data_IF_993396004990
#
_entry.id   IF_993396004990
#
_cell.length_a   1.000
_cell.length_b   1.000
_cell.length_c   1.000
_cell.angle_alpha   90.00
_cell.angle_beta   90.00
_cell.angle_gamma   90.00
#
_symmetry.space_group_name_H-M   'P 1'
#
loop_
_entity.id
_entity.type
_entity.pdbx_description
1 polymer ?
#
# COMPACT_ATOMS: atom_id res chain seq x y z
N UNK A 1 1.53 -27.25 33.55
CA UNK A 1 2.36 -26.84 31.74
C UNK A 1 1.61 -25.59 31.25
N UNK A 2 2.41 -24.69 31.13
CA UNK A 2 2.03 -23.32 30.64
C UNK A 2 2.25 -24.03 28.87
N UNK A 3 1.12 -23.86 27.96
CA UNK A 3 1.10 -23.48 26.77
C UNK A 3 1.68 -22.70 26.17
N UNK A 4 2.30 -22.09 26.14
CA UNK A 4 2.82 -20.97 25.42
C UNK A 4 2.82 -21.51 23.63
N UNK A 5 1.04 -20.83 23.10
CA UNK A 5 1.14 -20.67 21.97
C UNK A 5 1.78 -19.28 21.49
N UNK A 6 2.77 -19.76 20.54
CA UNK A 6 3.38 -18.85 19.56
C UNK A 6 2.54 -18.28 18.72
N UNK A 7 2.01 -17.06 18.67
CA UNK A 7 1.28 -16.71 17.97
C UNK A 7 2.12 -16.83 16.83
N UNK A 8 2.85 -17.72 15.53
CA UNK A 8 3.26 -17.08 14.59
C UNK A 8 2.38 -16.42 13.89
N UNK A 9 2.59 -15.26 13.67
CA UNK A 9 2.06 -14.03 12.96
C UNK A 9 2.63 -14.40 11.44
N UNK A 10 2.18 -14.97 10.68
CA UNK A 10 1.82 -15.42 9.55
C UNK A 10 1.98 -14.00 8.11
N UNK A 11 2.55 -13.33 8.88
CA UNK A 11 3.35 -12.42 7.62
C UNK A 11 2.86 -12.89 6.06
N UNK A 12 2.03 -13.36 5.50
CA UNK A 12 2.14 -13.83 3.93
C UNK A 12 2.61 -13.02 3.27
N UNK A 13 4.11 -12.81 2.95
CA UNK A 13 4.33 -12.28 1.91
C UNK A 13 3.41 -12.08 0.69
N UNK A 14 3.23 -10.83 0.21
CA UNK A 14 2.42 -10.87 -0.99
C UNK A 14 3.61 -11.64 -2.14
N UNK A 15 2.46 -11.94 -3.08
CA UNK A 15 2.65 -13.01 -3.97
C UNK A 15 2.51 -12.26 -5.25
N UNK A 16 3.29 -12.95 -6.16
CA UNK A 16 2.91 -12.15 -7.85
C UNK A 16 1.64 -12.92 -8.09
N UNK A 17 0.93 -11.74 -8.58
CA UNK A 17 -0.52 -12.04 -8.87
C UNK A 17 -1.71 -12.04 -7.98
N UNK A 18 -0.93 -11.78 -7.06
CA UNK A 18 -1.87 -11.60 -5.92
C UNK A 18 -2.93 -9.85 -6.26
N UNK A 19 -3.99 -9.73 -5.70
CA UNK A 19 -4.65 -8.29 -5.82
C UNK A 19 -4.47 -7.78 -4.63
N UNK A 20 -3.85 -6.39 -4.55
CA UNK A 20 -3.73 -5.69 -4.20
C UNK A 20 -4.21 -4.10 -4.51
N UNK A 21 -5.25 -3.80 -3.07
CA UNK A 21 -6.36 -2.78 -3.52
C UNK A 21 -5.92 -1.52 -2.94
N UNK A 22 -6.14 -0.45 -3.18
CA UNK A 22 -5.57 1.07 -2.82
C UNK A 22 -6.86 1.43 -2.78
N UNK A 23 -7.17 2.62 -1.76
CA UNK A 23 -8.71 3.25 -1.71
C UNK A 23 -7.82 4.37 -1.75
N UNK A 24 -7.87 5.83 -2.05
CA UNK A 24 -7.75 6.88 -2.11
C UNK A 24 -8.89 7.75 -1.39
N UNK A 25 -8.58 7.86 0.08
CA UNK A 25 -9.50 8.58 0.94
C UNK A 25 -9.61 10.14 1.12
N UNK A 26 -10.17 11.11 1.08
CA UNK A 26 -10.45 12.53 1.21
C UNK A 26 -10.97 12.65 2.90
N UNK A 27 -9.81 13.51 3.40
CA UNK A 27 -10.96 13.34 4.80
C UNK A 27 -11.07 15.56 4.86
N UNK A 28 -11.60 16.03 5.74
CA UNK A 28 -11.70 17.38 5.72
C UNK A 28 -10.57 17.38 6.90
N UNK A 29 -10.16 18.61 6.86
CA UNK A 29 -8.77 18.83 7.62
C UNK A 29 -9.33 18.94 8.82
N UNK A 30 -10.28 19.24 9.39
CA UNK A 30 -11.28 19.62 10.81
C UNK A 30 -11.67 18.10 11.38
N UNK A 31 -12.04 17.00 10.96
CA UNK A 31 -12.37 15.40 10.72
C UNK A 31 -11.26 15.05 10.54
N UNK A 32 -10.19 14.92 10.63
CA UNK A 32 -9.19 14.03 10.28
C UNK A 32 -8.80 13.39 11.63
N UNK A 33 -8.56 14.08 12.90
CA UNK A 33 -8.54 13.46 14.13
C UNK A 33 -9.72 12.30 14.61
N UNK A 34 -10.76 12.95 14.08
CA UNK A 34 -12.24 11.72 14.33
C UNK A 34 -12.22 10.57 13.32
N UNK A 35 -11.48 10.83 12.29
CA UNK A 35 -11.38 9.30 10.82
C UNK A 35 -10.60 8.76 11.33
N UNK A 36 -9.14 9.38 12.18
CA UNK A 36 -8.04 8.49 12.27
C UNK A 36 -9.14 7.55 13.61
N UNK A 37 -9.15 8.28 14.68
CA UNK A 37 -9.59 7.29 15.46
C UNK A 37 -10.75 6.52 15.36
N UNK A 38 -11.86 6.79 14.80
CA UNK A 38 -12.67 5.77 13.66
C UNK A 38 -12.03 4.80 13.28
N UNK A 39 -11.21 5.00 12.43
CA UNK A 39 -10.68 4.19 12.02
C UNK A 39 -9.58 2.86 12.69
N UNK A 40 -8.77 3.29 13.23
CA UNK A 40 -8.14 2.62 14.61
C UNK A 40 -9.21 2.16 15.34
N UNK A 41 -10.36 2.37 16.19
CA UNK A 41 -10.94 2.02 17.00
C UNK A 41 -12.01 0.87 16.39
N UNK A 42 -12.77 1.34 15.09
CA UNK A 42 -13.41 0.30 14.50
C UNK A 42 -13.31 -0.92 13.06
N UNK A 43 -12.61 0.09 12.02
CA UNK A 43 -12.57 -0.47 11.31
C UNK A 43 -10.37 -1.27 11.31
N UNK A 44 -9.78 -0.71 12.01
CA UNK A 44 -8.44 -1.68 12.09
C UNK A 44 -8.85 -2.91 12.98
N UNK A 45 -9.84 -3.00 13.66
CA UNK A 45 -9.55 -4.48 14.72
C UNK A 45 -10.37 -5.19 13.90
N UNK A 46 -11.54 -4.76 12.84
CA UNK A 46 -12.41 -5.43 11.99
C UNK A 46 -11.47 -6.22 11.17
N UNK A 47 -10.58 -5.34 10.52
CA UNK A 47 -9.47 -5.65 9.90
C UNK A 47 -8.89 -7.13 10.16
N UNK A 48 -8.27 -6.71 11.51
CA UNK A 48 -7.45 -7.77 11.94
C UNK A 48 -8.33 -9.08 12.18
N UNK A 49 -9.29 -8.78 12.70
CA UNK A 49 -9.95 -9.92 12.86
C UNK A 49 -10.02 -10.87 11.15
N UNK A 50 -10.59 -10.18 9.90
CA UNK A 50 -10.60 -10.80 8.65
C UNK A 50 -9.19 -11.39 8.38
N UNK A 51 -8.05 -10.58 8.73
CA UNK A 51 -6.86 -11.18 8.33
C UNK A 51 -6.10 -12.16 9.41
N UNK A 52 -7.10 -12.24 10.55
CA UNK A 52 -6.64 -13.32 11.33
C UNK A 52 -7.63 -15.04 11.12
N UNK A 53 -8.87 -14.68 10.27
CA UNK A 53 -9.78 -15.90 9.67
C UNK A 53 -8.95 -16.23 7.98
N UNK A 54 -7.89 -15.53 7.84
CA UNK A 54 -7.39 -16.03 6.43
C UNK A 54 -8.42 -15.03 5.49
N UNK A 55 -9.52 -14.45 5.67
CA UNK A 55 -10.71 -13.38 4.60
C UNK A 55 -9.67 -12.24 4.08
N UNK A 56 -8.59 -11.48 4.47
CA UNK A 56 -7.68 -11.15 3.79
C UNK A 56 -6.38 -10.97 4.36
N UNK A 57 -5.51 -10.89 3.56
CA UNK A 57 -4.04 -10.97 3.51
C UNK A 57 -3.22 -10.16 4.48
N UNK A 58 -3.73 -8.85 4.14
CA UNK A 58 -3.62 -7.70 5.15
C UNK A 58 -3.87 -6.59 4.78
N UNK A 59 -3.81 -5.73 5.86
CA UNK A 59 -4.91 -4.30 6.14
C UNK A 59 -3.99 -3.58 6.86
N UNK A 60 -3.87 -1.95 5.53
CA UNK A 60 -3.14 -0.90 6.27
C UNK A 60 -3.65 0.08 6.13
N UNK A 61 -3.35 1.11 6.92
CA UNK A 61 -4.31 2.59 6.87
C UNK A 61 -2.80 3.64 6.99
N UNK A 62 -2.67 4.75 6.16
CA UNK A 62 -1.64 5.66 5.88
C UNK A 62 -1.83 7.00 5.64
N UNK A 63 -1.59 7.65 6.19
CA UNK A 63 -1.59 9.45 6.05
C UNK A 63 -0.85 9.84 5.59
N UNK A 64 -1.10 10.69 4.00
CA UNK A 64 -0.37 11.22 3.11
C UNK A 64 0.62 12.59 3.73
N UNK A 65 1.57 12.62 3.84
CA UNK A 65 2.33 13.84 4.31
C UNK A 65 2.20 14.89 3.81
N UNK A 66 1.75 15.87 4.78
CA UNK A 66 1.52 17.27 4.46
C UNK A 66 2.68 17.78 3.54
N UNK A 67 3.89 17.62 3.53
CA UNK A 67 4.66 18.17 2.52
C UNK A 67 5.10 17.02 1.12
N UNK A 68 4.06 16.23 0.92
CA UNK A 68 3.94 15.43 -0.33
C UNK A 68 4.12 16.60 -1.59
N UNK A 69 4.75 16.53 -2.28
CA UNK A 69 4.55 17.03 -3.77
C UNK A 69 3.32 17.29 -4.56
N UNK A 70 2.54 16.29 -4.46
CA UNK A 70 1.34 15.75 -4.99
C UNK A 70 0.19 16.05 -4.21
N UNK A 71 -0.60 17.53 -4.40
CA UNK A 71 -2.12 17.29 -3.60
C UNK A 71 -2.99 16.29 -4.72
N UNK A 72 -2.98 15.61 -4.60
CA UNK A 72 -3.83 14.67 -5.13
C UNK A 72 -5.69 14.68 -4.69
N UNK A 73 -5.64 15.66 -4.03
CA UNK A 73 -7.44 15.64 -3.17
C UNK A 73 -7.68 14.68 -2.54
N UNK A 74 -6.69 13.98 -1.74
CA UNK A 74 -6.87 12.63 -0.98
C UNK A 74 -5.70 13.13 0.61
N UNK A 75 -6.14 12.79 1.70
CA UNK A 75 -5.54 12.78 2.88
C UNK A 75 -4.83 11.10 3.08
N UNK A 76 -5.61 10.34 2.65
CA UNK A 76 -5.17 8.81 3.68
C UNK A 76 -5.52 7.96 2.27
N UNK A 77 -4.30 6.84 2.29
CA UNK A 77 -4.63 5.50 1.37
C UNK A 77 -4.96 4.19 2.42
N UNK A 78 -5.95 3.82 2.06
CA UNK A 78 -6.39 2.46 3.07
C UNK A 78 -5.97 1.02 1.84
N UNK A 79 -4.57 0.19 2.18
CA UNK A 79 -4.12 -0.91 1.37
C UNK A 79 -4.46 -2.17 1.87
N UNK A 80 -5.18 -3.23 1.02
CA UNK A 80 -5.39 -4.41 1.50
C UNK A 80 -5.24 -5.25 0.28
N UNK A 81 -4.78 -6.46 0.47
CA UNK A 81 -3.89 -7.74 -0.19
C UNK A 81 -5.37 -8.68 -0.13
N UNK A 82 -6.34 -8.92 -0.88
CA UNK A 82 -7.51 -9.21 -1.09
C UNK A 82 -7.42 -10.72 -1.56
N UNK A 83 -8.11 -11.82 -0.31
CA UNK A 83 -8.17 -13.30 -0.57
C UNK A 83 -9.36 -13.41 -1.89
N UNK A 84 -9.34 -14.65 -2.81
CA UNK A 84 -9.95 -15.08 -3.49
C UNK A 84 -10.93 -16.36 -2.84
N UNK A 85 -12.15 -15.58 -2.57
CA UNK A 85 -12.90 -14.97 -2.95
C UNK A 85 -13.22 -13.87 -1.90
N UNK A 86 -12.66 -12.47 -2.26
CA UNK A 86 -13.10 -11.93 -1.21
C UNK A 86 -14.22 -11.59 -0.66
N UNK A 87 -13.56 -11.11 0.89
CA UNK A 87 -14.59 -11.15 1.81
C UNK A 87 -15.76 -10.42 1.61
N UNK A 88 -17.16 -9.99 2.42
CA UNK A 88 -17.98 -8.82 2.57
C UNK A 88 -17.59 -8.37 3.85
N UNK A 89 -17.14 -6.95 3.43
CA UNK A 89 -17.31 -6.53 5.04
C UNK A 89 -18.34 -6.39 5.42
N UNK A 90 -19.86 -6.47 5.43
CA UNK A 90 -21.01 -6.91 6.48
C UNK A 90 -20.33 -7.78 7.59
N UNK A 91 -19.85 -9.20 7.21
CA UNK A 91 -19.26 -10.13 7.77
C UNK A 91 -18.57 -10.24 8.48
N UNK A 92 -17.48 -9.18 7.82
CA UNK A 92 -16.34 -9.09 8.77
C UNK A 92 -16.33 -8.22 10.18
N UNK A 93 -17.90 -7.27 9.60
CA UNK A 93 -18.00 -6.30 11.14
C UNK A 93 -18.89 -7.20 11.69
N UNK A 94 -19.68 -8.21 11.42
CA UNK A 94 -20.73 -9.21 12.31
C UNK A 94 -19.50 -9.94 12.90
N UNK A 95 -18.43 -10.43 12.42
CA UNK A 95 -17.30 -11.11 13.19
C UNK A 95 -16.93 -10.52 14.41
N UNK A 96 -16.04 -9.37 14.02
CA UNK A 96 -15.25 -8.44 14.87
C UNK A 96 -16.10 -8.20 16.15
N UNK A 97 -17.45 -8.02 15.76
CA UNK A 97 -18.21 -7.29 16.88
C UNK A 97 -19.14 -8.07 17.31
N UNK A 98 -19.03 -9.37 17.52
CA UNK A 98 -20.56 -10.44 18.14
C UNK A 98 -21.50 -9.81 18.62
N UNK A 99 -21.42 -9.27 19.26
CA UNK A 99 -21.92 -8.67 20.60
C UNK A 99 -22.80 -7.21 20.06
N UNK A 100 -22.44 -6.41 19.19
CA UNK A 100 -22.82 -5.73 18.79
C UNK A 100 -24.23 -6.23 17.91
N UNK A 101 -25.41 -5.05 18.29
CA UNK A 101 -26.48 -5.42 17.47
C UNK A 101 -26.34 -5.10 15.95
N UNK A 102 -27.08 -5.65 15.06
CA UNK A 102 -27.38 -5.28 13.60
C UNK A 102 -27.42 -3.64 13.86
N UNK A 103 -27.88 -3.06 14.55
CA UNK A 103 -28.24 -1.61 14.25
C UNK A 103 -27.12 -1.00 14.88
N UNK A 104 -26.90 -1.37 16.00
CA UNK A 104 -25.24 -0.51 16.38
C UNK A 104 -24.40 -0.54 15.62
N UNK A 105 -23.76 -2.10 14.83
CA UNK A 105 -23.18 -1.72 13.71
C UNK A 105 -23.67 -1.23 12.20
N UNK A 106 -24.27 -1.01 11.86
CA UNK A 106 -24.68 -0.62 10.83
C UNK A 106 -24.88 1.52 11.26
N UNK A 107 -25.20 1.90 12.62
CA UNK A 107 -24.51 2.68 13.13
C UNK A 107 -23.42 3.61 13.18
N UNK A 108 -22.32 2.83 13.20
CA UNK A 108 -20.96 3.32 13.32
C UNK A 108 -20.70 2.89 11.75
N UNK A 109 -21.04 1.86 10.83
CA UNK A 109 -20.74 2.24 9.78
C UNK A 109 -20.98 3.31 9.22
N UNK A 110 -22.10 3.67 9.19
CA UNK A 110 -22.86 5.15 8.96
C UNK A 110 -22.17 6.74 9.55
N UNK A 111 -22.01 6.12 10.66
CA UNK A 111 -20.85 7.36 11.11
C UNK A 111 -19.55 7.24 10.04
N UNK A 112 -19.03 5.97 9.75
CA UNK A 112 -17.99 5.76 9.10
C UNK A 112 -18.14 7.09 7.83
N UNK A 113 -19.36 6.89 6.68
CA UNK A 113 -19.29 7.62 5.54
C UNK A 113 -19.15 9.35 5.97
N UNK A 114 -19.92 9.07 7.22
CA UNK A 114 -19.76 11.17 7.70
C UNK A 114 -18.79 11.69 7.53
N UNK A 115 -17.48 10.90 7.94
CA UNK A 115 -16.20 11.46 8.18
C UNK A 115 -15.33 11.44 6.51
N UNK A 116 -15.20 10.43 5.94
CA UNK A 116 -14.65 10.58 4.27
C UNK A 116 -15.49 10.32 3.46
N UNK A 117 -14.61 10.80 2.31
CA UNK A 117 -15.17 10.36 1.23
C UNK A 117 -13.93 9.25 0.36
N UNK A 118 -14.74 8.79 -0.72
CA UNK A 118 -13.64 7.74 -0.92
C UNK A 118 -13.18 8.41 -2.70
N UNK A 119 -12.09 9.85 -2.77
CA UNK A 119 -12.02 9.90 -4.29
C UNK A 119 -11.82 8.83 -5.34
N UNK A 120 -10.87 7.76 -5.20
CA UNK A 120 -11.23 6.89 -6.32
C UNK A 120 -10.43 5.17 -5.38
N UNK A 121 -10.46 4.10 -6.30
CA UNK A 121 -10.63 3.11 -6.46
C UNK A 121 -9.24 2.84 -7.24
N UNK A 122 -8.20 1.91 -6.74
CA UNK A 122 -7.53 0.93 -7.72
C UNK A 122 -7.08 -0.24 -6.74
N UNK A 123 -7.75 -1.55 -7.93
CA UNK A 123 -7.29 -2.40 -8.29
C UNK A 123 -5.76 -2.58 -8.95
N UNK A 124 -5.00 -3.16 -8.00
CA UNK A 124 -3.42 -3.66 -8.20
C UNK A 124 -3.16 -5.28 -8.48
N UNK A 125 -2.76 -5.69 -9.56
CA UNK A 125 -2.19 -6.87 -9.48
C UNK A 125 -0.58 -6.81 -8.54
N UNK A 126 0.11 -7.44 -8.05
CA UNK A 126 1.56 -7.54 -7.08
C UNK A 126 2.53 -7.89 -8.42
N UNK A 127 3.49 -7.42 -8.67
CA UNK A 127 4.56 -7.66 -9.90
C UNK A 127 5.88 -8.65 -9.05
N UNK A 128 6.44 -7.32 -8.29
CA UNK A 128 7.67 -7.82 -7.60
C UNK A 128 7.61 -7.21 -6.71
N UNK A 129 8.56 -6.84 -5.12
CA UNK A 129 8.96 -6.51 -4.22
C UNK A 129 9.50 -7.50 -3.05
N UNK A 130 10.24 -6.78 -2.59
CA UNK A 130 10.43 -7.45 -1.35
C UNK A 130 10.37 -6.59 0.01
N UNK A 131 10.49 -6.94 1.12
CA UNK A 131 11.11 -6.59 2.59
C UNK A 131 11.85 -7.07 3.06
N UNK A 132 12.64 -6.07 4.07
CA UNK A 132 13.81 -6.80 4.52
C UNK A 132 13.70 -7.55 5.75
N UNK A 133 12.73 -7.02 6.65
CA UNK A 133 12.25 -7.89 7.63
C UNK A 133 10.68 -7.95 7.29
N UNK A 134 10.40 -9.13 6.90
CA UNK A 134 8.91 -9.51 6.87
C UNK A 134 7.79 -9.23 7.76
N UNK A 135 8.46 -9.16 9.21
CA UNK A 135 7.77 -8.60 10.51
C UNK A 135 7.59 -8.00 10.51
N UNK A 136 7.85 -6.54 10.32
CA UNK A 136 8.00 -5.39 10.32
C UNK A 136 6.99 -4.20 8.63
N UNK A 137 5.79 -3.43 9.57
CA UNK A 137 5.23 -3.01 8.35
C UNK A 137 6.20 -1.67 8.16
N UNK A 138 7.40 -1.11 7.84
CA UNK A 138 7.91 0.14 7.38
C UNK A 138 7.09 1.13 7.74
N UNK A 139 7.20 2.49 8.61
CA UNK A 139 6.78 3.60 8.97
C UNK A 139 6.02 4.42 7.92
N UNK A 140 6.96 4.87 6.65
CA UNK A 140 7.87 5.62 5.60
C UNK A 140 7.14 5.07 4.32
N UNK A 141 6.38 5.39 3.25
CA UNK A 141 6.00 4.80 1.98
C UNK A 141 5.78 6.20 1.35
N UNK A 142 6.58 6.10 0.22
CA UNK A 142 6.76 6.48 -0.91
C UNK A 142 5.95 5.83 -2.28
N UNK A 143 4.60 6.68 -2.88
CA UNK A 143 4.34 6.21 -3.99
C UNK A 143 4.43 6.52 -5.24
N UNK A 144 5.25 5.64 -6.29
CA UNK A 144 5.40 6.71 -7.52
C UNK A 144 4.18 6.24 -8.29
N UNK A 145 3.24 6.69 -8.54
CA UNK A 145 1.89 6.61 -9.90
C UNK A 145 3.11 6.97 -11.09
N UNK A 146 2.86 6.00 -11.70
CA UNK A 146 3.46 5.76 -13.40
C UNK A 146 2.81 6.02 -14.28
N UNK A 147 2.80 6.64 -15.20
CA UNK A 147 2.62 6.30 -16.41
C UNK A 147 3.73 5.34 -17.37
N UNK A 148 3.36 4.57 -17.67
CA UNK A 148 4.06 3.30 -18.24
C UNK A 148 4.20 3.82 -19.80
N UNK A 149 5.33 4.12 -20.25
CA UNK A 149 5.50 4.35 -22.08
C UNK A 149 5.58 3.57 -23.00
N UNK A 150 6.28 2.33 -21.88
CA UNK A 150 6.42 0.51 -22.72
C UNK A 150 5.91 -0.02 -22.01
N UNK A 151 4.56 -0.21 -21.44
CA UNK A 151 4.52 -1.25 -20.70
C UNK A 151 4.80 -2.38 -20.24
N UNK A 152 4.71 -3.42 -20.88
CA UNK A 152 5.69 -4.69 -20.90
C UNK A 152 6.97 -4.88 -20.71
N UNK A 153 7.81 -3.50 -21.33
CA UNK A 153 8.97 -3.62 -21.45
C UNK A 153 9.29 -3.27 -19.81
N UNK A 154 8.38 -1.96 -19.55
CA UNK A 154 8.09 -1.63 -17.82
C UNK A 154 8.65 -2.34 -17.51
N UNK A 155 7.55 -3.78 -16.58
CA UNK A 155 7.50 -4.56 -15.93
C UNK A 155 8.10 -5.88 -15.86
N UNK A 156 8.85 -5.85 -17.10
CA UNK A 156 10.18 -6.63 -17.00
C UNK A 156 11.52 -5.32 -16.27
N UNK A 157 11.66 -4.82 -16.77
CA UNK A 157 12.48 -3.74 -16.06
C UNK A 157 12.96 -3.89 -14.26
N UNK A 158 11.60 -3.36 -14.32
CA UNK A 158 10.96 -3.46 -12.77
C UNK A 158 11.06 -4.78 -11.88
N UNK A 159 10.70 -5.91 -12.54
CA UNK A 159 11.36 -7.56 -12.10
C UNK A 159 12.65 -7.62 -12.13
N UNK A 160 13.20 -6.98 -13.06
CA UNK A 160 15.36 -7.22 -12.88
C UNK A 160 15.58 -6.60 -12.00
N UNK A 161 14.98 -5.04 -11.73
CA UNK A 161 15.64 -4.24 -10.72
C UNK A 161 15.36 -4.22 -9.25
N UNK A 162 14.23 -5.46 -8.84
CA UNK A 162 13.90 -5.88 -7.91
C UNK A 162 15.25 -6.42 -7.11
N UNK A 163 15.79 -7.50 -7.90
CA UNK A 163 17.51 -8.30 -7.09
C UNK A 163 18.44 -7.26 -6.82
N UNK A 164 18.29 -6.15 -7.70
CA UNK A 164 19.32 -4.97 -7.43
C UNK A 164 19.41 -4.28 -6.48
N UNK A 165 17.99 -3.74 -5.86
CA UNK A 165 17.47 -3.22 -5.10
C UNK A 165 17.56 -3.73 -3.83
N UNK A 166 17.39 -4.96 -3.41
CA UNK A 166 17.54 -5.93 -2.71
C UNK A 166 18.77 -6.38 -2.05
N UNK A 167 19.61 -6.15 -3.41
CA UNK A 167 21.11 -6.38 -3.12
C UNK A 167 21.55 -5.42 -2.66
N UNK A 168 21.68 -3.63 -3.03
CA UNK A 168 22.35 -2.98 -2.69
C UNK A 168 21.93 -1.77 -2.33
N UNK A 169 20.64 -1.34 -2.42
CA UNK A 169 19.99 -0.52 -1.71
C UNK A 169 19.45 -0.41 -0.22
N UNK A 170 20.59 -0.42 0.65
CA UNK A 170 20.55 -0.62 1.81
C UNK A 170 19.77 0.68 2.40
N UNK A 171 19.53 1.64 1.55
CA UNK A 171 18.85 2.51 2.71
C UNK A 171 17.69 2.40 2.57
N UNK A 172 16.44 1.45 1.92
CA UNK A 172 15.10 1.11 1.41
C UNK A 172 15.04 -0.12 2.87
N UNK A 173 13.85 -0.27 3.88
CA UNK A 173 13.43 -1.54 4.08
C UNK A 173 12.45 -2.50 3.45
N UNK A 174 12.58 -1.77 2.16
CA UNK A 174 11.40 -3.01 1.26
C UNK A 174 11.21 -2.01 -0.20
N UNK A 175 10.56 -2.60 -1.49
CA UNK A 175 10.60 -2.18 -2.54
C UNK A 175 9.76 -3.24 -3.10
N UNK A 176 8.26 -2.36 -3.80
CA UNK A 176 7.20 -3.19 -4.45
C UNK A 176 6.73 -2.41 -5.91
N UNK A 177 6.61 -3.39 -6.64
CA UNK A 177 6.03 -2.95 -7.60
C UNK A 177 4.40 -3.65 -7.96
N UNK A 178 3.22 -2.68 -8.70
CA UNK A 178 2.18 -3.30 -8.91
C UNK A 178 1.76 -2.71 -9.95
N UNK A 179 0.87 -3.37 -10.74
CA UNK A 179 0.38 -2.89 -12.23
C UNK A 179 -1.00 -2.78 -11.96
N UNK A 180 -1.97 -1.24 -12.13
CA UNK A 180 -3.28 -1.02 -11.95
C UNK A 180 -4.28 -2.47 -13.27
N UNK A 181 -5.13 -2.67 -12.56
CA UNK A 181 -6.23 -3.80 -13.58
C UNK A 181 -6.84 -2.65 -13.90
N UNK A 182 -7.63 -2.92 -15.14
CA UNK A 182 -8.87 -1.96 -16.08
C UNK A 182 -8.40 -1.18 -16.87
N UNK A 183 -9.41 -0.17 -17.38
CA UNK A 183 -9.15 0.48 -17.92
C UNK A 183 -8.45 1.81 -17.15
N UNK A 184 -7.57 2.22 -17.86
CA UNK A 184 -6.50 3.78 -17.14
C UNK A 184 -7.12 4.87 -18.58
N UNK A 185 -8.28 5.37 -17.77
CA UNK A 185 -8.85 6.72 -18.84
C UNK A 185 -7.46 7.70 -18.92
N UNK A 186 -7.98 8.00 -20.21
CA UNK A 186 -6.11 8.42 -21.04
C UNK A 186 -6.67 10.06 -20.54
N UNK A 187 -6.34 10.68 -19.28
CA UNK A 187 -6.06 11.89 -18.49
C UNK A 187 -4.98 11.90 -18.05
N UNK A 188 -4.52 13.62 -18.36
CA UNK A 188 -3.63 13.86 -17.67
C UNK A 188 -2.90 13.50 -16.20
N UNK A 189 -3.24 13.36 -15.19
CA UNK A 189 -2.76 12.43 -13.97
C UNK A 189 -3.47 10.76 -14.11
N UNK A 190 -3.83 10.29 -15.16
CA UNK A 190 -4.04 8.69 -15.05
C UNK A 190 -2.60 7.97 -14.86
N UNK A 191 -2.15 7.26 -14.45
CA UNK A 191 -1.15 6.21 -14.33
C UNK A 191 -1.92 4.42 -13.90
N UNK A 192 -0.65 4.17 -14.33
CA UNK A 192 -0.89 2.23 -14.83
C UNK A 192 -0.20 1.04 -13.95
N UNK A 193 0.98 1.70 -13.45
CA UNK A 193 1.85 1.78 -12.81
C UNK A 193 1.92 2.24 -11.00
N UNK A 194 2.52 1.03 -10.23
CA UNK A 194 2.96 2.33 -8.60
C UNK A 194 3.93 1.39 -8.68
N UNK A 195 4.57 2.27 -8.38
CA UNK A 195 6.16 1.60 -7.13
C UNK A 195 6.17 2.12 -5.57
N UNK A 196 6.30 1.21 -4.45
CA UNK A 196 6.16 1.47 -3.45
C UNK A 196 7.51 1.33 -2.84
N UNK A 197 8.34 2.66 -2.26
CA UNK A 197 9.50 2.70 -1.66
C UNK A 197 9.12 2.90 -0.35
N UNK A 198 9.98 2.36 1.05
CA UNK A 198 9.71 1.56 1.94
C UNK A 198 11.05 2.13 2.72
N UNK A 199 10.51 2.91 3.88
CA UNK A 199 11.79 3.62 4.96
C UNK A 199 11.26 3.11 6.40
N UNK A 200 12.06 3.59 7.19
CA UNK A 200 12.04 3.68 8.37
C UNK A 200 11.52 4.91 9.03
N UNK A 201 12.32 5.52 8.42
CA UNK A 201 12.12 7.13 9.15
C UNK A 201 11.95 8.11 7.88
N UNK A 202 11.50 9.54 8.29
CA UNK A 202 11.59 10.26 7.46
C UNK A 202 13.11 10.69 6.97
N UNK A 203 13.96 11.04 7.26
CA UNK A 203 15.21 11.08 6.98
C UNK A 203 15.65 10.49 5.93
N UNK A 204 15.75 8.93 6.33
CA UNK A 204 16.03 7.81 5.26
C UNK A 204 15.11 8.07 3.90
N UNK A 205 14.04 8.55 4.21
CA UNK A 205 13.36 8.86 2.95
C UNK A 205 13.85 10.08 2.04
N UNK A 206 14.22 10.71 2.82
CA UNK A 206 14.50 12.20 1.83
C UNK A 206 16.11 11.87 1.69
N UNK A 207 16.62 10.75 1.65
CA UNK A 207 17.67 10.54 1.13
C UNK A 207 17.83 10.23 -0.27
N UNK A 208 19.41 9.86 -0.83
CA UNK A 208 19.48 9.74 -2.16
C UNK A 208 19.54 8.17 -1.86
N UNK A 209 18.64 7.27 -1.41
CA UNK A 209 19.53 5.67 -1.79
C UNK A 209 19.61 4.92 -2.70
N UNK A 210 19.61 5.55 -4.27
CA UNK A 210 19.48 5.07 -5.55
C UNK A 210 21.14 5.37 -5.58
N UNK A 211 22.09 5.85 -5.12
CA UNK A 211 23.52 6.65 -4.87
C UNK A 211 24.21 5.35 -4.66
N UNK A 212 23.22 4.60 -3.85
CA UNK A 212 24.15 3.27 -3.30
C UNK A 212 24.19 1.94 -4.02
N UNK A 213 23.59 2.08 -5.13
CA UNK A 213 24.01 1.37 -6.88
C UNK A 213 25.36 1.53 -7.40
N UNK A 214 25.88 0.59 -7.40
CA UNK A 214 27.17 0.88 -8.43
C UNK A 214 26.60 1.56 -9.20
N UNK A 215 27.24 2.27 -10.07
CA UNK A 215 27.06 3.06 -11.26
C UNK A 215 26.88 1.74 -12.42
N UNK A 216 28.14 1.04 -12.36
CA UNK A 216 27.80 0.12 -13.53
C UNK A 216 27.32 -1.01 -13.56
N UNK A 217 26.42 -1.56 -12.69
CA UNK A 217 25.33 -1.97 -12.23
C UNK A 217 24.14 -1.37 -12.69
N UNK A 218 23.71 -0.42 -12.66
CA UNK A 218 22.43 0.27 -13.51
C UNK A 218 22.61 0.89 -14.42
N UNK A 219 23.78 0.77 -15.00
CA UNK A 219 24.59 1.08 -16.90
C UNK A 219 23.92 -0.34 -17.49
N UNK A 220 24.47 -1.30 -16.81
CA UNK A 220 24.26 -2.65 -17.55
C UNK A 220 22.47 -2.72 -17.89
N UNK A 221 21.47 -2.63 -16.34
CA UNK A 221 20.03 -2.70 -16.28
C UNK A 221 19.81 -2.20 -17.67
N UNK A 222 20.14 -0.47 -17.44
CA UNK A 222 19.25 0.29 -18.64
C UNK A 222 19.57 0.09 -19.66
N UNK A 223 21.00 -0.32 -20.25
CA UNK A 223 21.36 -0.94 -21.58
C UNK A 223 20.73 -1.86 -22.16
N UNK A 224 20.19 -2.98 -20.82
CA UNK A 224 18.86 -3.97 -21.41
C UNK A 224 18.06 -3.97 -21.55
N UNK A 225 17.17 -3.08 -20.88
CA UNK A 225 15.83 -2.22 -20.90
C UNK A 225 15.37 -1.11 -21.36
N UNK A 226 16.13 -0.76 -21.69
CA UNK A 226 16.44 1.15 -21.89
C UNK A 226 15.98 2.17 -20.73
N UNK A 227 16.25 3.25 -20.94
CA UNK A 227 16.28 4.25 -19.89
C UNK A 227 14.86 5.06 -20.10
N UNK A 228 14.24 5.32 -21.02
CA UNK A 228 13.06 6.06 -20.83
C UNK A 228 11.53 4.85 -20.77
N UNK A 229 11.40 4.57 -19.96
CA UNK A 229 10.10 3.66 -20.11
C UNK A 229 9.05 3.62 -19.08
N UNK A 230 9.01 5.14 -18.25
CA UNK A 230 8.06 5.27 -17.71
C UNK A 230 8.04 6.97 -17.56
N UNK A 231 6.84 7.56 -16.63
CA UNK A 231 7.19 8.48 -16.44
C UNK A 231 6.13 8.26 -14.85
N UNK A 232 7.10 9.29 -14.08
CA UNK A 232 6.73 9.86 -12.74
C UNK A 232 5.22 10.49 -12.83
N UNK A 233 3.78 10.10 -12.70
CA UNK A 233 3.20 11.57 -12.81
C UNK A 233 2.86 11.90 -11.30
N UNK A 234 3.14 10.90 -10.15
CA UNK A 234 2.79 11.70 -8.95
C UNK A 234 3.57 10.80 -8.09
N UNK A 235 4.07 11.48 -7.55
CA UNK A 235 5.02 10.85 -5.69
C UNK A 235 4.08 11.21 -4.70
N UNK A 236 3.80 10.34 -3.86
CA UNK A 236 2.81 10.58 -2.72
C UNK A 236 3.93 10.08 -0.89
N UNK A 237 3.70 10.80 -0.53
CA UNK A 237 4.36 10.74 0.76
C UNK A 237 3.75 10.16 1.98
N UNK A 238 3.70 8.96 2.77
CA UNK A 238 2.63 8.30 3.88
C UNK A 238 3.66 7.86 4.83
N UNK A 239 3.06 8.48 5.97
CA UNK A 239 3.10 7.41 7.11
C UNK A 239 2.07 6.69 7.37
N UNK A 240 2.74 5.67 8.05
CA UNK A 240 2.12 4.39 8.78
C UNK A 240 0.83 4.81 9.60
N UNK A 241 -0.43 4.89 10.28
CA UNK A 241 -0.99 5.16 11.40
C UNK A 241 -1.89 3.73 11.90
N UNK A 242 -2.30 2.60 10.95
CA UNK A 242 -2.56 1.59 11.41
C UNK A 242 -1.88 -0.01 10.44
N UNK A 243 -1.58 -1.11 10.93
CA UNK A 243 -1.40 -2.34 10.58
C UNK A 243 -1.93 -3.70 11.08
#
# INVERSE_FOLDING_TARGET
>A
LILCISFTFLNSQVEEGNTVRLQFIKVEEDKVEEFESYMIEYVGPAAKAAVSEGKMENWLLRRVAKNSRYNAGFSHIAIWVATNPEPSWTQVWEKAYPNLSADARSWIYGKGEELYSTVYNANCEYIAGFLRDPSTIPNIAIFNLIKSKKYNAYIEQEKDAKDIFEKHAKGIEGWHVMKRKGMVVNSEGAWDMVTIDLFDTWEKANQNWWSEIPRNVMKKHNEKHGSDLREIRHRVMTGLLFD
#
